data_IF_920920862452
#
_entry.id   IF_920920862452
#
_cell.length_a   1.000
_cell.length_b   1.000
_cell.length_c   1.000
_cell.angle_alpha   90.00
_cell.angle_beta   90.00
_cell.angle_gamma   90.00
#
_symmetry.space_group_name_H-M   'P 1'
#
loop_
_entity.id
_entity.type
_entity.pdbx_description
1 polymer ?
#
# COMPACT_ATOMS: atom_id res chain seq x y z
N UNK A 1 27.47 -9.95 6.15
CA UNK A 1 26.58 -8.69 6.00
C UNK A 1 25.04 -9.16 6.17
N UNK A 2 24.46 -8.10 7.13
CA UNK A 2 22.76 -7.95 6.97
C UNK A 2 22.60 -6.41 6.41
N UNK A 3 21.48 -6.55 5.45
CA UNK A 3 21.05 -5.26 5.19
C UNK A 3 19.64 -5.41 5.63
N UNK A 4 19.33 -4.50 6.44
CA UNK A 4 17.72 -4.36 6.89
C UNK A 4 17.03 -3.07 6.11
N UNK A 5 15.93 -3.58 5.53
CA UNK A 5 15.24 -3.52 4.70
C UNK A 5 13.59 -3.06 4.99
N UNK A 6 13.32 -1.77 5.67
CA UNK A 6 11.60 -1.66 5.33
C UNK A 6 11.19 -1.59 4.15
N UNK A 7 9.98 -2.27 3.86
CA UNK A 7 8.90 -2.56 3.04
C UNK A 7 7.28 -2.81 2.94
N UNK A 8 6.34 -2.75 2.34
CA UNK A 8 4.95 -2.67 2.23
C UNK A 8 5.07 -4.34 1.54
N UNK A 9 3.77 -5.29 2.23
CA UNK A 9 3.99 -6.29 1.49
C UNK A 9 3.87 -5.86 0.23
N UNK A 10 3.32 -5.55 -0.66
CA UNK A 10 2.82 -5.34 -2.08
C UNK A 10 4.58 -5.14 -2.79
N UNK A 11 5.45 -4.77 -2.18
CA UNK A 11 6.46 -3.86 -2.40
C UNK A 11 7.55 -5.14 -2.43
N UNK A 12 7.98 -5.82 -0.93
CA UNK A 12 8.37 -7.19 -1.17
C UNK A 12 8.01 -8.19 -2.02
N UNK A 13 6.76 -8.43 -2.24
CA UNK A 13 6.16 -9.23 -3.18
C UNK A 13 6.44 -8.98 -4.53
N UNK A 14 6.45 -7.66 -5.15
CA UNK A 14 6.84 -7.86 -6.43
C UNK A 14 7.65 -6.94 -6.92
N UNK A 15 9.21 -6.44 -5.98
CA UNK A 15 10.45 -6.34 -6.13
C UNK A 15 11.18 -7.27 -5.62
N UNK A 16 11.11 -7.78 -4.49
CA UNK A 16 12.22 -8.77 -3.82
C UNK A 16 13.00 -10.33 -4.51
N UNK A 17 11.35 -10.66 -5.45
CA UNK A 17 11.94 -11.58 -6.09
C UNK A 17 13.30 -11.46 -7.24
N UNK A 18 13.02 -10.05 -7.84
CA UNK A 18 14.33 -10.16 -8.42
C UNK A 18 15.56 -9.43 -7.71
N UNK A 19 15.41 -8.70 -6.87
CA UNK A 19 15.88 -8.63 -6.20
C UNK A 19 16.88 -9.87 -5.37
N UNK A 20 16.45 -10.68 -4.71
CA UNK A 20 17.34 -11.84 -4.12
C UNK A 20 18.13 -12.57 -5.37
N UNK A 21 17.40 -12.79 -6.62
CA UNK A 21 17.92 -13.32 -7.52
C UNK A 21 18.89 -12.62 -7.54
N UNK A 22 19.10 -11.44 -7.81
CA UNK A 22 20.57 -10.41 -8.43
C UNK A 22 21.32 -10.43 -7.48
N UNK A 23 21.21 -10.74 -5.82
CA UNK A 23 21.94 -10.73 -4.54
C UNK A 23 22.53 -12.13 -4.60
N UNK A 24 22.02 -13.18 -4.75
CA UNK A 24 22.17 -14.29 -4.88
C UNK A 24 23.60 -15.06 -5.61
N UNK A 25 23.13 -14.14 -6.97
CA UNK A 25 24.38 -13.99 -7.85
C UNK A 25 25.37 -13.43 -7.52
N UNK A 26 25.16 -12.16 -7.21
CA UNK A 26 26.54 -10.86 -7.21
C UNK A 26 26.74 -11.07 -5.52
N UNK A 27 26.11 -11.55 -4.22
CA UNK A 27 26.64 -11.18 -3.39
C UNK A 27 25.82 -12.41 -2.32
N UNK A 28 26.48 -13.77 -2.87
CA UNK A 28 25.73 -14.62 -2.13
C UNK A 28 25.76 -14.41 -0.64
N UNK A 29 26.59 -14.28 -0.20
CA UNK A 29 27.06 -14.04 1.61
C UNK A 29 26.12 -12.99 2.08
N UNK A 30 25.30 -12.21 1.28
CA UNK A 30 24.50 -11.37 1.92
C UNK A 30 23.01 -11.77 2.21
N UNK A 31 22.52 -11.47 3.71
CA UNK A 31 21.44 -11.48 4.46
C UNK A 31 20.76 -10.23 4.34
N UNK A 32 19.46 -10.76 3.72
CA UNK A 32 18.51 -9.65 3.99
C UNK A 32 17.52 -9.77 4.86
N UNK A 33 17.30 -8.72 5.51
CA UNK A 33 16.34 -8.62 6.58
C UNK A 33 14.88 -8.03 6.21
N UNK A 34 13.84 -8.17 5.96
CA UNK A 34 12.44 -7.29 5.38
C UNK A 34 11.72 -6.87 7.03
N UNK A 35 11.58 -5.75 6.74
CA UNK A 35 10.72 -5.63 8.18
C UNK A 35 9.53 -5.17 7.59
N UNK A 36 8.55 -5.39 8.50
CA UNK A 36 7.32 -4.43 8.13
C UNK A 36 7.48 -2.81 8.64
N UNK A 37 6.31 -2.50 7.60
CA UNK A 37 6.86 -0.48 8.24
C UNK A 37 5.97 -0.29 9.62
N UNK A 38 5.57 -1.01 10.30
CA UNK A 38 4.52 -0.39 11.41
C UNK A 38 5.25 -0.12 12.66
N UNK A 39 6.97 -0.88 12.97
CA UNK A 39 7.36 -1.17 13.93
C UNK A 39 8.80 0.36 13.75
N UNK A 40 8.36 1.07 12.35
CA UNK A 40 9.88 1.87 12.32
C UNK A 40 9.11 3.35 12.83
N UNK A 41 10.61 4.03 12.99
CA UNK A 41 10.78 5.56 12.60
C UNK A 41 11.99 5.96 12.04
N UNK A 42 11.81 7.21 11.61
CA UNK A 42 12.73 8.07 10.90
C UNK A 42 14.39 7.68 11.92
N UNK A 43 14.22 8.07 13.61
CA UNK A 43 14.91 7.89 14.20
C UNK A 43 15.70 6.35 14.14
N UNK A 44 14.86 5.24 13.41
CA UNK A 44 15.60 4.07 13.94
C UNK A 44 16.53 4.02 12.47
N UNK A 45 16.25 4.33 11.40
CA UNK A 45 16.80 4.86 10.03
C UNK A 45 18.19 5.76 10.78
N UNK A 46 17.85 6.75 11.19
CA UNK A 46 19.20 7.66 11.50
C UNK A 46 20.11 6.91 12.67
N UNK A 47 19.50 6.04 13.44
CA UNK A 47 20.53 5.45 14.18
C UNK A 47 21.18 3.95 13.98
N UNK A 48 20.45 3.72 12.11
CA UNK A 48 21.03 2.76 11.56
C UNK A 48 20.74 1.42 12.24
N UNK A 49 19.96 1.40 12.89
CA UNK A 49 19.15 0.05 12.62
C UNK A 49 18.46 -0.45 11.66
N UNK A 50 17.79 0.47 10.09
CA UNK A 50 17.87 0.43 9.55
C UNK A 50 18.26 0.66 8.11
N UNK A 51 18.49 0.18 6.58
CA UNK A 51 19.91 0.41 6.35
C UNK A 51 18.78 1.22 5.17
N UNK A 52 17.77 0.86 4.53
CA UNK A 52 16.45 1.22 3.57
C UNK A 52 15.15 1.02 4.08
N UNK A 53 14.40 2.26 3.26
CA UNK A 53 13.29 2.13 3.47
C UNK A 53 13.10 2.73 2.09
N UNK A 54 11.59 1.54 1.39
CA UNK A 54 10.90 1.46 0.37
C UNK A 54 9.55 1.87 0.97
N UNK A 55 9.05 3.50 0.56
CA UNK A 55 7.70 4.10 0.81
C UNK A 55 7.41 4.60 -0.35
N UNK A 56 6.24 5.23 0.05
CA UNK A 56 6.04 6.63 -0.42
C UNK A 56 6.06 7.97 0.58
N UNK A 57 6.64 9.06 0.63
CA UNK A 57 7.09 9.76 1.51
C UNK A 57 6.23 11.09 0.80
N UNK A 58 5.69 11.86 1.93
CA UNK A 58 4.53 13.07 1.42
C UNK A 58 6.13 13.94 1.63
N UNK A 59 6.88 13.63 3.11
CA UNK A 59 7.97 14.35 3.50
C UNK A 59 9.00 13.69 3.85
N UNK A 60 10.21 13.98 4.07
CA UNK A 60 11.47 13.34 4.29
C UNK A 60 12.72 14.42 5.01
N UNK A 61 13.24 13.84 5.93
CA UNK A 61 14.17 14.73 6.18
C UNK A 61 15.24 14.83 5.22
N UNK A 62 15.80 16.19 5.05
CA UNK A 62 17.27 16.56 4.53
C UNK A 62 18.30 15.45 4.69
N UNK A 63 18.48 15.08 5.80
CA UNK A 63 19.32 13.93 6.00
C UNK A 63 19.23 12.73 5.14
N UNK A 64 18.22 12.34 4.32
CA UNK A 64 18.11 11.03 3.69
C UNK A 64 18.38 10.93 2.55
N UNK A 65 18.88 10.16 1.96
CA UNK A 65 19.14 10.22 0.45
C UNK A 65 17.92 9.45 -0.08
N UNK A 66 17.42 9.42 -1.31
CA UNK A 66 16.05 8.93 -1.38
C UNK A 66 16.49 8.74 -3.66
N UNK A 67 15.63 7.76 -3.65
CA UNK A 67 15.67 8.10 -5.13
C UNK A 67 14.68 7.48 -5.24
N UNK A 68 13.70 7.66 -6.73
CA UNK A 68 12.25 7.13 -6.88
C UNK A 68 12.88 5.95 -7.85
N UNK A 69 12.72 4.92 -7.38
CA UNK A 69 12.32 2.98 -7.60
C UNK A 69 11.14 3.25 -9.32
N UNK A 70 9.97 3.41 -8.81
CA UNK A 70 9.05 3.91 -9.80
C UNK A 70 7.56 4.91 -9.41
N UNK A 71 6.52 4.53 -9.93
CA UNK A 71 5.81 5.71 -9.94
C UNK A 71 4.74 4.88 -10.25
N UNK A 72 3.35 5.01 -9.54
CA UNK A 72 2.22 3.86 -9.34
C UNK A 72 0.79 4.84 -9.46
N UNK A 73 0.09 4.93 -10.76
CA UNK A 73 -1.14 5.09 -10.28
C UNK A 73 -1.58 4.62 -9.28
N UNK A 74 -2.96 4.87 -8.75
CA UNK A 74 -3.83 4.11 -8.19
C UNK A 74 -5.18 3.52 -8.52
N UNK A 75 -5.80 2.45 -8.34
CA UNK A 75 -6.82 1.84 -9.21
C UNK A 75 -7.42 1.14 -7.97
N UNK A 76 -9.03 0.42 -8.22
CA UNK A 76 -9.48 0.12 -7.89
C UNK A 76 -9.65 -1.41 -7.81
N UNK A 77 -9.60 -2.19 -7.13
CA UNK A 77 -9.55 -3.97 -7.11
C UNK A 77 -11.24 -3.95 -5.93
N UNK A 78 -11.61 -5.13 -6.84
CA UNK A 78 -12.91 -6.16 -5.94
C UNK A 78 -13.16 -7.00 -6.95
N UNK A 79 -14.09 -7.61 -5.99
CA UNK A 79 -14.82 -8.67 -6.19
C UNK A 79 -14.68 -9.12 -7.77
N UNK A 80 -15.62 -9.82 -8.78
CA UNK A 80 -16.13 -10.02 -10.15
C UNK A 80 -17.64 -10.28 -10.03
N UNK A 81 -18.00 -9.77 -8.91
CA UNK A 81 -19.96 -10.24 -8.35
C UNK A 81 -19.82 -9.34 -8.04
N UNK A 82 -19.06 -7.98 -7.66
CA UNK A 82 -19.49 -6.77 -7.00
C UNK A 82 -20.80 -6.13 -7.75
N UNK A 83 -21.21 -6.09 -7.43
CA UNK A 83 -22.79 -5.42 -8.27
C UNK A 83 -22.28 -3.64 -8.93
N UNK A 84 -21.19 -3.51 -8.32
CA UNK A 84 -21.02 -1.72 -8.82
C UNK A 84 -20.14 -1.79 -10.13
N UNK A 85 -20.06 -3.42 -10.57
CA UNK A 85 -19.56 -3.30 -11.83
C UNK A 85 -20.54 -2.74 -12.81
N UNK A 86 -21.73 -2.86 -12.79
CA UNK A 86 -22.80 -2.72 -13.51
C UNK A 86 -22.94 -0.95 -14.09
N UNK A 87 -22.29 0.10 -13.23
CA UNK A 87 -21.85 0.66 -13.27
C UNK A 87 -21.21 1.20 -12.54
N UNK A 88 -19.97 1.13 -12.62
CA UNK A 88 -18.54 2.11 -11.96
C UNK A 88 -18.53 2.96 -12.14
N UNK A 89 -18.59 4.36 -11.65
CA UNK A 89 -18.89 6.01 -11.56
C UNK A 89 -18.36 6.25 -10.37
N UNK A 90 -18.15 7.68 -10.18
CA UNK A 90 -17.73 8.19 -8.55
C UNK A 90 -18.88 7.61 -7.68
N UNK A 91 -20.08 7.94 -8.11
CA UNK A 91 -21.59 8.40 -7.34
C UNK A 91 -21.41 6.17 -6.50
N UNK A 92 -21.34 5.71 -7.36
CA UNK A 92 -21.27 3.84 -7.32
C UNK A 92 -20.07 4.24 -6.55
N UNK A 93 -18.82 4.66 -6.36
CA UNK A 93 -17.65 4.56 -5.50
C UNK A 93 -18.01 4.72 -4.27
N UNK A 94 -18.85 6.15 -4.08
CA UNK A 94 -19.14 6.54 -2.86
C UNK A 94 -20.11 5.95 -1.81
N UNK A 95 -21.24 5.23 -2.70
CA UNK A 95 -21.79 4.55 -1.94
C UNK A 95 -21.88 2.87 -1.02
N UNK A 96 -20.48 2.82 -1.85
CA UNK A 96 -19.84 1.27 -1.73
C UNK A 96 -19.64 0.93 -0.46
N UNK A 97 -19.00 0.16 0.18
CA UNK A 97 -18.01 -0.02 1.29
C UNK A 97 -16.63 -0.28 1.12
N UNK A 98 -15.68 0.44 1.98
CA UNK A 98 -14.37 0.14 1.28
C UNK A 98 -13.24 -0.42 2.77
N UNK A 99 -12.51 -0.60 1.66
CA UNK A 99 -11.26 -1.15 2.50
C UNK A 99 -9.79 -0.52 2.31
N UNK A 100 -9.33 0.12 3.17
CA UNK A 100 -8.27 1.18 3.74
C UNK A 100 -7.07 0.47 3.96
N UNK A 101 -6.07 0.76 3.11
CA UNK A 101 -4.76 0.07 3.43
C UNK A 101 -4.35 1.15 4.33
N UNK A 102 -3.56 1.10 5.45
CA UNK A 102 -2.93 2.31 6.14
C UNK A 102 -1.39 2.92 5.21
N UNK A 103 -1.07 3.69 5.17
CA UNK A 103 0.33 3.67 4.85
C UNK A 103 0.76 3.89 6.17
N UNK A 104 1.19 2.30 6.47
CA UNK A 104 2.55 2.14 7.84
C UNK A 104 3.58 2.51 7.84
N UNK A 105 3.78 2.97 9.24
CA UNK A 105 5.65 3.64 8.80
C UNK A 105 5.60 4.99 9.45
N UNK A 106 6.81 5.25 9.35
CA UNK A 106 7.79 6.43 9.81
C UNK A 106 5.89 7.80 9.98
N UNK A 107 6.23 8.31 11.36
CA UNK A 107 5.23 9.13 11.37
C UNK A 107 3.49 9.25 11.26
N UNK A 108 3.04 7.62 11.22
CA UNK A 108 1.89 7.41 11.45
C UNK A 108 2.23 6.71 12.88
N UNK A 109 0.61 7.63 13.79
CA UNK A 109 0.82 7.46 15.12
C UNK A 109 -0.21 6.47 14.97
N UNK A 110 -0.75 5.95 16.51
CA UNK A 110 -0.81 4.61 16.88
C UNK A 110 -2.55 4.60 16.70
N UNK A 111 -3.15 3.73 15.76
CA UNK A 111 -5.07 3.70 15.58
C UNK A 111 -4.90 5.10 14.52
N UNK A 112 -6.10 3.93 14.18
CA UNK A 112 -6.79 5.40 13.04
C UNK A 112 -7.97 5.97 13.28
N UNK A 113 -7.77 7.37 13.06
CA UNK A 113 -9.19 8.00 13.33
C UNK A 113 -10.12 8.37 11.94
N UNK A 114 -11.17 7.72 11.99
CA UNK A 114 -11.76 7.64 10.36
C UNK A 114 -12.17 8.98 10.26
N UNK A 115 -12.20 9.77 11.50
CA UNK A 115 -13.14 11.42 10.73
C UNK A 115 -11.58 12.76 10.95
N UNK A 116 -10.60 11.41 10.86
CA UNK A 116 -9.28 12.90 10.23
C UNK A 116 -8.36 12.42 9.08
N UNK A 117 -9.18 12.69 7.77
CA UNK A 117 -9.02 12.96 6.71
C UNK A 117 -7.66 13.09 5.85
N UNK A 118 -6.96 13.82 6.96
CA UNK A 118 -5.80 14.23 6.49
C UNK A 118 -4.70 12.75 7.08
N UNK A 119 -5.18 11.87 7.42
CA UNK A 119 -4.29 10.59 7.90
C UNK A 119 -4.54 9.30 7.61
N UNK A 120 -5.86 9.76 6.60
CA UNK A 120 -6.24 8.56 5.42
C UNK A 120 -5.72 8.69 4.11
N UNK A 121 -4.99 9.68 3.91
CA UNK A 121 -4.14 9.46 2.67
C UNK A 121 -4.73 10.59 1.75
N UNK A 122 -4.14 10.21 0.60
CA UNK A 122 -4.89 11.11 -0.92
C UNK A 122 -5.84 11.32 -1.39
N UNK A 123 -6.35 9.79 -1.56
CA UNK A 123 -7.58 9.41 -2.25
C UNK A 123 -8.66 10.42 -1.05
N UNK A 124 -8.40 10.46 0.01
CA UNK A 124 -9.71 10.70 1.12
C UNK A 124 -9.45 12.38 1.50
N UNK A 125 -8.44 12.73 0.93
CA UNK A 125 -8.08 13.98 0.71
C UNK A 125 -8.63 14.85 -0.20
N UNK A 126 -8.46 13.95 -2.23
CA UNK A 126 -8.95 14.22 -2.41
C UNK A 126 -10.68 14.10 -2.69
N UNK A 127 -11.18 13.48 -2.21
CA UNK A 127 -12.30 13.35 -2.13
C UNK A 127 -13.13 14.25 -1.16
N UNK A 128 -12.16 14.74 0.10
CA UNK A 128 -12.59 15.89 0.55
C UNK A 128 -12.64 17.69 0.15
N UNK A 129 -12.03 17.57 -1.18
CA UNK A 129 -11.94 19.00 -1.80
C UNK A 129 -13.05 19.03 -2.45
N UNK A 130 -13.89 17.66 -2.75
CA UNK A 130 -15.11 17.76 -3.86
C UNK A 130 -16.15 17.91 -2.06
N UNK A 131 -16.49 17.91 -1.16
CA UNK A 131 -16.99 17.65 -0.26
C UNK A 131 -17.41 16.33 0.19
N UNK A 132 -17.07 15.47 -0.44
CA UNK A 132 -17.23 13.90 -0.53
C UNK A 132 -16.77 12.83 0.87
N UNK A 133 -16.84 11.89 1.01
CA UNK A 133 -16.45 11.11 1.89
C UNK A 133 -16.95 9.48 1.73
N UNK A 134 -15.93 8.83 1.52
CA UNK A 134 -16.13 7.08 1.28
C UNK A 134 -16.05 6.19 2.70
N UNK A 135 -16.99 5.27 2.88
CA UNK A 135 -17.68 4.58 3.76
C UNK A 135 -16.47 3.72 3.98
N UNK A 136 -15.28 3.87 5.46
CA UNK A 136 -14.40 2.83 5.35
C UNK A 136 -15.04 1.99 5.87
N UNK A 137 -15.10 0.39 6.44
CA UNK A 137 -15.61 -0.40 6.65
C UNK A 137 -14.34 -1.80 7.34
N UNK A 138 -13.16 -1.54 6.28
CA UNK A 138 -12.15 -2.29 7.23
C UNK A 138 -10.91 -1.54 6.78
N UNK A 139 -9.75 -1.36 7.82
CA UNK A 139 -8.68 -0.60 7.65
C UNK A 139 -8.19 -2.11 8.14
N UNK A 140 -6.75 -1.89 7.20
CA UNK A 140 -5.92 -2.59 7.45
C UNK A 140 -4.37 -2.35 7.24
N UNK A 141 -3.17 -3.18 7.37
CA UNK A 141 -1.77 -2.55 7.22
C UNK A 141 -0.92 -3.53 6.18
N UNK A 142 -1.88 -4.29 5.33
CA UNK A 142 -1.74 -5.11 4.73
C UNK A 142 -2.08 -5.30 3.21
N UNK A 143 -1.57 -5.00 2.01
CA UNK A 143 -2.20 -4.81 0.54
C UNK A 143 -2.61 -6.14 -0.03
N UNK A 144 -2.03 -7.23 0.23
CA UNK A 144 -2.21 -8.77 0.19
C UNK A 144 -3.43 -9.17 1.09
N UNK A 145 -3.22 -8.77 2.03
CA UNK A 145 -4.71 -9.28 3.09
C UNK A 145 -6.11 -8.38 2.18
N UNK A 146 -5.89 -6.62 2.20
CA UNK A 146 -7.17 -6.39 1.67
C UNK A 146 -7.84 -6.69 0.23
N UNK A 147 -6.65 -6.65 -0.57
CA UNK A 147 -7.02 -8.12 -2.02
C UNK A 147 -7.95 -9.24 -1.80
N UNK A 148 -7.77 -9.73 -0.77
CA UNK A 148 -8.68 -10.82 -0.23
C UNK A 148 -9.62 -10.77 0.00
N UNK A 149 -9.42 -9.63 1.02
CA UNK A 149 -10.92 -9.27 1.70
C UNK A 149 -11.60 -8.78 1.02
N UNK A 150 -11.35 -8.15 -0.10
CA UNK A 150 -12.13 -7.69 -1.48
C UNK A 150 -12.28 -8.83 -1.98
N UNK A 151 -11.97 -9.50 -2.76
CA UNK A 151 -12.71 -10.65 -3.36
C UNK A 151 -13.75 -11.57 -2.95
N UNK A 152 -13.48 -11.37 -1.60
CA UNK A 152 -14.35 -12.72 -1.44
C UNK A 152 -15.85 -11.81 -0.86
N UNK A 153 -15.62 -10.50 -0.49
CA UNK A 153 -16.92 -9.56 0.20
C UNK A 153 -17.54 -8.45 -1.11
N UNK A 154 -18.48 -7.79 -1.15
CA UNK A 154 -18.86 -6.72 -1.43
C UNK A 154 -18.19 -5.11 -1.28
N UNK A 155 -16.91 -5.15 -1.19
CA UNK A 155 -15.76 -4.33 -0.26
C UNK A 155 -14.78 -3.77 -1.57
N UNK A 156 -14.54 -2.60 -1.94
CA UNK A 156 -13.59 -2.10 -3.08
C UNK A 156 -12.08 -1.36 -2.24
N UNK A 157 -11.52 -1.88 -2.48
CA UNK A 157 -9.87 -1.85 -2.21
C UNK A 157 -9.63 -0.75 -3.19
N UNK A 158 -9.10 0.95 -2.71
CA UNK A 158 -8.08 1.29 -3.79
C UNK A 158 -6.47 1.44 -3.52
N UNK A 159 -5.67 1.30 -4.50
CA UNK A 159 -4.09 0.81 -4.10
C UNK A 159 -3.36 0.92 -5.09
N UNK A 160 -2.25 0.97 -4.76
CA UNK A 160 -1.40 1.52 -5.93
C UNK A 160 -1.36 -0.12 -7.07
N UNK A 161 -1.38 0.17 -8.27
CA UNK A 161 -1.25 -0.24 -9.23
C UNK A 161 -0.97 -1.63 -9.71
N UNK A 162 0.40 -1.29 -9.23
CA UNK A 162 1.75 -2.55 -9.04
C UNK A 162 0.85 -3.72 -7.83
N UNK A 163 0.42 -3.39 -6.73
CA UNK A 163 -0.03 -4.30 -5.55
C UNK A 163 -1.13 -5.45 -6.73
N UNK A 164 -1.90 -5.06 -7.61
CA UNK A 164 -3.04 -5.86 -8.03
C UNK A 164 -2.14 -6.99 -9.19
N UNK A 165 -0.91 -6.88 -9.22
CA UNK A 165 0.34 -7.39 -9.58
C UNK A 165 0.21 -9.26 -9.67
N UNK A 166 -0.42 -8.85 -7.72
CA UNK A 166 -0.82 -10.56 -7.12
C UNK A 166 -1.20 -10.83 -7.53
N UNK A 167 -2.42 -10.36 -7.84
CA UNK A 167 -4.05 -10.95 -8.63
C UNK A 167 -4.16 -10.86 -9.58
N UNK A 168 -3.25 -10.56 -10.56
CA UNK A 168 -3.45 -10.51 -12.37
C UNK A 168 -3.63 -11.56 -12.99
N UNK A 169 -3.62 -12.87 -12.60
CA UNK A 169 -4.21 -14.24 -13.43
C UNK A 169 -5.07 -15.04 -12.17
N UNK A 170 -5.84 -14.27 -11.31
CA UNK A 170 -7.31 -14.60 -10.54
C UNK A 170 -8.22 -13.95 -11.18
N UNK A 171 -9.44 -14.85 -11.44
CA UNK A 171 -10.13 -14.53 -12.60
C UNK A 171 -11.25 -14.05 -11.32
N UNK A 172 -11.30 -14.15 -10.28
CA UNK A 172 -12.21 -13.89 -9.42
C UNK A 172 -12.60 -12.27 -8.97
N UNK A 173 -11.41 -11.66 -9.36
CA UNK A 173 -11.15 -10.08 -8.81
C UNK A 173 -11.07 -9.53 -10.53
N UNK A 174 -11.49 -8.25 -10.24
CA UNK A 174 -12.14 -7.39 -11.11
C UNK A 174 -10.88 -5.80 -10.98
N UNK A 175 -9.83 -5.36 -11.85
CA UNK A 175 -9.37 -3.94 -11.40
C UNK A 175 -9.90 -2.73 -12.53
N UNK A 176 -9.98 -1.89 -12.10
CA UNK A 176 -10.52 -0.40 -12.91
C UNK A 176 -9.96 0.88 -12.31
N UNK A 177 -9.61 1.20 -13.23
CA UNK A 177 -8.91 2.91 -12.91
C UNK A 177 -10.18 3.74 -11.56
N UNK A 178 -8.99 4.87 -10.63
CA UNK A 178 -9.95 5.21 -10.32
C UNK A 178 -10.10 6.90 -10.94
#
# INVERSE_FOLDING_TARGET
QVIRVMASDYAESTLFPTVIRALRDQAPGLTLDVMTPSDVSFLDVERGKIDLVINRFDQMPQSFHQITLWSDPFTCLMSRDNPILSQFDLKAYLAADHIWVSKTGMGVGVGVDPDDVQRLGWVDTALAQLNEQRRIRVFTRHYQAAMTLAEENDLIVTLPSRATWLKRDNPRVVVRPV
#
